data_IF_621878957430
#
_entry.id   IF_621878957430
#
_cell.length_a   1.000
_cell.length_b   1.000
_cell.length_c   1.000
_cell.angle_alpha   90.00
_cell.angle_beta   90.00
_cell.angle_gamma   90.00
#
_symmetry.space_group_name_H-M   'P 1'
#
loop_
_entity.id
_entity.type
_entity.pdbx_description
1 polymer ?
#
# COMPACT_ATOMS: atom_id res chain seq x y z
N UNK A 1 0.37 6.21 5.73
CA UNK A 1 2.19 5.84 6.03
C UNK A 1 2.22 6.60 6.71
N UNK A 2 3.56 5.65 7.86
CA UNK A 2 3.86 6.38 8.99
C UNK A 2 5.59 6.27 9.22
N UNK A 3 5.83 6.78 9.69
CA UNK A 3 7.96 7.05 10.37
C UNK A 3 8.11 6.09 11.18
N UNK A 4 8.92 6.04 11.83
CA UNK A 4 9.48 5.69 13.06
C UNK A 4 8.97 6.98 14.14
N UNK A 5 8.89 8.12 14.18
CA UNK A 5 8.44 9.06 14.97
C UNK A 5 7.12 8.99 15.10
N UNK A 6 6.20 7.92 14.61
CA UNK A 6 4.71 7.55 14.23
C UNK A 6 4.23 8.81 13.83
N UNK A 7 4.44 9.16 12.85
CA UNK A 7 3.71 10.37 12.07
C UNK A 7 2.94 9.84 11.10
N UNK A 8 1.58 10.37 11.18
CA UNK A 8 0.68 9.25 10.33
C UNK A 8 0.75 10.62 9.03
N UNK A 9 0.39 9.35 7.68
CA UNK A 9 -0.16 10.03 6.52
C UNK A 9 -1.03 9.26 5.98
N UNK A 10 -2.55 10.40 6.31
CA UNK A 10 -3.64 9.57 5.53
C UNK A 10 -4.27 10.05 3.80
N UNK A 11 -4.48 9.20 3.42
CA UNK A 11 -4.13 9.72 1.59
C UNK A 11 -4.83 8.50 1.21
N UNK A 12 -6.31 8.78 0.08
CA UNK A 12 -6.46 7.91 -0.81
C UNK A 12 -5.89 7.94 -2.29
N UNK A 13 -5.94 6.77 -2.83
CA UNK A 13 -4.90 6.49 -3.95
C UNK A 13 -5.85 5.34 -4.70
N UNK A 14 -5.83 5.43 -6.32
CA UNK A 14 -6.29 4.08 -6.69
C UNK A 14 -5.17 3.05 -7.23
N UNK A 15 -4.39 3.44 -6.63
CA UNK A 15 -2.57 2.08 -6.51
C UNK A 15 -2.16 2.43 -5.67
N UNK A 16 -2.52 1.47 -5.06
CA UNK A 16 -1.73 1.60 -3.52
C UNK A 16 -0.36 1.18 -3.68
N UNK A 17 0.17 0.28 -3.98
CA UNK A 17 1.40 -0.02 -4.86
C UNK A 17 2.37 0.76 -5.18
N UNK A 18 1.51 1.80 -6.40
CA UNK A 18 2.72 2.86 -6.63
C UNK A 18 2.75 3.56 -5.38
N UNK A 19 1.67 4.34 -5.23
CA UNK A 19 2.27 4.83 -3.73
C UNK A 19 3.26 4.74 -3.15
N UNK A 20 2.56 3.87 -2.47
CA UNK A 20 3.91 2.80 -1.71
C UNK A 20 5.44 2.82 -2.44
N UNK A 21 5.39 2.73 -3.36
CA UNK A 21 6.77 2.54 -4.28
C UNK A 21 7.68 4.02 -4.63
N UNK A 22 6.36 5.02 -4.50
CA UNK A 22 6.92 6.54 -4.52
C UNK A 22 7.66 6.89 -3.38
N UNK A 23 6.82 6.56 -2.18
CA UNK A 23 7.41 7.03 -0.77
C UNK A 23 8.59 5.99 -0.40
N UNK A 24 8.79 5.41 -0.54
CA UNK A 24 10.23 4.40 -0.64
C UNK A 24 10.85 4.33 -1.36
N UNK A 25 10.74 4.79 -2.37
CA UNK A 25 12.29 5.40 -3.36
C UNK A 25 12.22 7.16 -3.28
N UNK A 26 11.86 7.45 -2.33
CA UNK A 26 11.56 9.14 -1.82
C UNK A 26 11.48 9.75 -3.66
N UNK A 27 10.49 9.08 -4.24
CA UNK A 27 10.26 9.75 -5.92
C UNK A 27 9.46 10.81 -5.40
N UNK A 28 8.86 11.20 -4.53
CA UNK A 28 7.88 12.40 -4.24
C UNK A 28 9.10 13.22 -3.55
N UNK A 29 9.40 14.40 -4.10
CA UNK A 29 10.13 15.40 -3.10
C UNK A 29 9.16 16.41 -2.27
N UNK A 30 9.31 16.70 -1.20
CA UNK A 30 8.81 17.48 -0.47
C UNK A 30 8.55 17.04 0.88
N UNK A 31 7.24 17.27 1.77
CA UNK A 31 6.84 16.44 3.39
C UNK A 31 6.96 14.87 3.23
N UNK A 32 7.03 14.40 2.69
CA UNK A 32 7.11 12.85 2.41
C UNK A 32 8.22 12.41 2.63
N UNK A 33 9.42 12.61 1.78
CA UNK A 33 10.81 12.74 2.11
C UNK A 33 11.37 13.70 3.04
N UNK A 34 10.96 14.59 3.45
CA UNK A 34 11.40 15.55 4.89
C UNK A 34 11.34 14.42 6.00
N UNK A 35 10.23 14.33 6.25
CA UNK A 35 9.79 12.83 7.48
C UNK A 35 9.76 12.05 7.12
N UNK A 36 10.79 11.22 6.15
CA UNK A 36 10.71 9.08 5.73
C UNK A 36 9.46 8.91 6.21
N UNK A 37 8.53 8.61 5.31
CA UNK A 37 7.54 8.43 5.38
C UNK A 37 7.57 6.78 4.61
N UNK A 38 7.65 5.86 4.94
CA UNK A 38 8.30 5.11 4.24
C UNK A 38 7.28 3.27 4.28
N UNK A 39 6.92 2.78 5.48
CA UNK A 39 5.99 2.25 5.94
C UNK A 39 4.67 2.76 6.02
N UNK A 40 4.08 1.84 5.11
CA UNK A 40 2.52 1.19 5.25
C UNK A 40 1.69 0.72 6.61
N UNK A 41 1.60 1.09 7.48
CA UNK A 41 1.07 0.54 9.15
C UNK A 41 -0.74 0.29 8.15
N UNK A 42 -1.10 0.19 7.86
CA UNK A 42 -3.07 0.10 7.73
C UNK A 42 -2.87 0.29 6.09
N UNK A 43 -4.00 0.14 5.55
CA UNK A 43 -4.64 0.38 4.38
C UNK A 43 -5.95 -0.48 4.38
N UNK A 44 -7.31 0.27 3.87
CA UNK A 44 -8.48 -0.31 3.75
C UNK A 44 -9.22 -0.09 2.42
N UNK A 45 -9.51 -1.11 1.11
CA UNK A 45 -9.85 -1.44 0.11
C UNK A 45 -11.35 -1.00 0.25
N UNK A 46 -11.78 0.03 -0.91
CA UNK A 46 -13.16 0.17 -0.93
C UNK A 46 -13.99 0.52 -2.60
N UNK A 47 -14.45 0.18 -2.70
CA UNK A 47 -15.65 -0.52 -3.88
C UNK A 47 -15.78 0.42 -5.01
N UNK A 48 -16.11 2.05 -4.19
CA UNK A 48 -16.30 2.95 -4.83
C UNK A 48 -15.50 4.43 -4.46
N UNK A 49 -14.66 4.98 -5.18
CA UNK A 49 -14.08 6.17 -4.90
C UNK A 49 -14.78 7.36 -4.01
N UNK A 50 -15.98 7.22 -3.46
CA UNK A 50 -16.88 8.34 -3.05
C UNK A 50 -17.17 7.21 -1.68
N UNK A 51 -16.87 6.50 -1.53
CA UNK A 51 -16.48 5.65 -0.21
C UNK A 51 -15.36 5.72 -0.02
N UNK A 52 -14.35 5.97 -0.94
CA UNK A 52 -12.84 6.31 0.03
C UNK A 52 -12.29 7.61 -0.07
N UNK A 53 -13.04 8.70 -0.41
CA UNK A 53 -13.34 9.96 -0.01
C UNK A 53 -14.17 10.14 1.29
N UNK A 54 -15.31 10.04 1.30
CA UNK A 54 -16.34 9.47 2.60
C UNK A 54 -15.45 9.79 3.91
N UNK A 55 -14.63 8.10 3.75
CA UNK A 55 -13.58 7.41 4.67
C UNK A 55 -12.68 8.20 4.85
N UNK A 56 -11.83 8.55 4.18
CA UNK A 56 -10.74 9.29 4.14
C UNK A 56 -11.13 10.45 5.00
N UNK A 57 -12.02 11.37 4.76
CA UNK A 57 -12.61 12.24 5.61
C UNK A 57 -12.75 12.01 6.97
N UNK A 58 -13.62 11.01 7.21
CA UNK A 58 -14.07 10.05 8.63
C UNK A 58 -12.60 10.48 9.07
N UNK A 59 -11.54 9.35 8.81
CA UNK A 59 -10.86 9.58 9.12
C UNK A 59 -9.61 10.89 9.53
N UNK A 60 -9.51 11.61 8.61
CA UNK A 60 -9.01 12.78 9.25
C UNK A 60 -9.44 13.83 9.94
N UNK A 61 -10.56 13.43 10.28
CA UNK A 61 -11.33 14.15 11.77
C UNK A 61 -11.33 13.60 12.56
N UNK A 62 -11.06 12.17 12.46
CA UNK A 62 -10.74 11.33 14.41
C UNK A 62 -9.10 12.27 14.78
N UNK A 63 -9.60 12.32 15.81
CA UNK A 63 -7.96 12.21 16.95
C UNK A 63 -6.96 11.35 16.72
N UNK A 64 -5.66 11.67 17.03
CA UNK A 64 -4.46 10.89 16.92
C UNK A 64 -5.24 9.70 17.61
N UNK A 65 -5.85 8.90 19.03
CA UNK A 65 -5.44 8.48 19.71
C UNK A 65 -6.75 7.41 18.45
N UNK A 66 -7.57 8.26 18.12
CA UNK A 66 -8.51 7.01 17.06
C UNK A 66 -7.88 6.23 16.17
N UNK A 67 -6.95 6.88 15.54
CA UNK A 67 -6.00 6.76 14.41
C UNK A 67 -5.49 5.51 14.66
N UNK A 68 -4.41 5.43 16.08
CA UNK A 68 -3.79 4.70 16.63
C UNK A 68 -4.08 3.09 16.38
N UNK A 69 -5.46 3.48 17.69
CA UNK A 69 -5.67 2.75 17.83
C UNK A 69 -6.81 1.61 16.79
N UNK A 70 -6.97 2.45 15.49
CA UNK A 70 -7.32 1.66 14.62
C UNK A 70 -6.44 0.90 14.06
N UNK A 71 -5.31 1.36 13.48
CA UNK A 71 -4.00 0.88 13.37
C UNK A 71 -3.34 -0.55 14.14
N UNK A 72 -3.26 -0.76 15.48
CA UNK A 72 -2.85 -1.23 17.01
C UNK A 72 -4.10 -2.40 16.37
N UNK A 73 -5.17 -2.11 16.07
CA UNK A 73 -6.27 -3.00 15.96
C UNK A 73 -5.84 -4.10 14.99
N UNK A 74 -5.71 -3.38 13.99
CA UNK A 74 -5.43 -4.52 12.58
C UNK A 74 -3.66 -4.62 12.60
N UNK A 75 -2.95 -3.43 13.04
CA UNK A 75 -1.77 -3.95 13.21
C UNK A 75 -0.97 -3.71 14.31
N UNK A 76 -0.63 -4.68 15.75
CA UNK A 76 -0.54 -4.32 16.72
C UNK A 76 1.30 -4.13 16.83
N UNK A 77 1.86 -5.11 15.68
CA UNK A 77 3.00 -4.73 15.80
C UNK A 77 3.92 -3.33 14.59
N UNK A 78 3.10 -2.89 14.42
CA UNK A 78 3.21 -1.62 13.27
C UNK A 78 3.98 -2.28 12.33
N UNK A 79 4.03 -3.30 11.98
CA UNK A 79 5.18 -3.74 10.97
C UNK A 79 4.20 -2.95 10.05
N UNK A 80 5.26 -3.07 8.50
CA UNK A 80 5.25 -2.52 7.40
C UNK A 80 4.57 -3.59 6.78
N UNK A 81 3.14 -3.26 6.11
CA UNK A 81 2.57 -4.21 5.27
C UNK A 81 2.70 -4.12 3.84
N UNK A 82 3.83 -3.69 3.47
CA UNK A 82 4.00 -3.23 2.20
C UNK A 82 5.39 -4.04 1.84
N UNK A 83 6.27 -4.58 2.69
CA UNK A 83 7.46 -5.43 2.43
C UNK A 83 7.39 -6.36 1.54
N UNK A 84 6.37 -7.21 1.85
CA UNK A 84 6.37 -8.41 0.32
C UNK A 84 5.83 -7.68 -0.82
N UNK A 85 5.28 -6.76 -0.76
CA UNK A 85 5.11 -6.28 -2.52
C UNK A 85 6.04 -6.02 -3.12
N UNK A 86 7.18 -5.76 -2.68
CA UNK A 86 8.26 -5.08 -3.21
C UNK A 86 8.89 -6.82 -3.64
N UNK A 87 8.49 -7.75 -3.12
CA UNK A 87 9.36 -8.46 -3.08
C UNK A 87 9.25 -9.67 -4.10
N UNK A 88 7.40 -9.54 -4.98
CA UNK A 88 6.82 -10.14 -5.86
C UNK A 88 7.38 -9.47 -7.13
N UNK A 89 7.84 -7.84 -7.12
CA UNK A 89 8.56 -7.71 -8.31
C UNK A 89 9.89 -8.19 -8.83
N UNK A 90 11.08 -8.70 -8.09
CA UNK A 90 12.30 -9.42 -8.31
C UNK A 90 11.96 -10.95 -8.85
N UNK A 91 10.70 -11.75 -8.43
CA UNK A 91 11.08 -13.07 -9.03
C UNK A 91 10.36 -13.33 -10.18
N UNK A 92 11.18 -12.73 -11.29
CA UNK A 92 10.86 -13.13 -12.54
C UNK A 92 11.68 -14.94 -12.79
N UNK A 93 11.09 -15.64 -12.20
CA UNK A 93 11.59 -17.22 -12.26
C UNK A 93 12.68 -17.12 -13.63
N UNK A 94 13.98 -17.63 -13.71
CA UNK A 94 14.98 -17.98 -14.88
C UNK A 94 14.09 -19.04 -15.28
N UNK A 95 13.09 -18.86 -16.66
CA UNK A 95 12.78 -19.50 -17.76
C UNK A 95 13.91 -20.34 -18.29
N UNK A 96 13.88 -21.85 -17.25
CA UNK A 96 14.70 -22.76 -18.09
C UNK A 96 14.07 -22.96 -19.23
N UNK A 97 14.79 -22.97 -20.38
CA UNK A 97 14.22 -23.83 -21.75
C UNK A 97 13.96 -24.93 -21.85
N UNK A 98 12.87 -25.50 -22.18
CA UNK A 98 12.99 -26.89 -22.84
C UNK A 98 12.11 -27.42 -22.13
N UNK A 99 10.41 -27.86 -22.11
CA UNK A 99 10.02 -28.79 -22.76
C UNK A 99 8.95 -28.67 -23.40
N UNK A 100 8.09 -29.01 -24.86
CA UNK A 100 6.80 -28.72 -25.41
C UNK A 100 5.80 -29.95 -25.02
N UNK A 101 4.83 -28.84 -25.02
CA UNK A 101 3.41 -29.48 -25.35
C UNK A 101 2.04 -28.60 -25.04
N UNK A 102 1.28 -28.71 -25.73
CA UNK A 102 0.03 -28.01 -25.74
C UNK A 102 -0.89 -27.56 -24.75
N UNK A 103 -1.12 -26.23 -24.69
CA UNK A 103 -2.30 -26.09 -23.63
C UNK A 103 -2.67 -24.79 -23.34
N UNK A 104 -3.35 -23.64 -24.30
CA UNK A 104 -4.59 -22.92 -23.83
C UNK A 104 -4.31 -22.02 -22.67
N UNK A 105 -4.25 -20.73 -23.08
CA UNK A 105 -4.64 -19.30 -22.55
C UNK A 105 -5.69 -19.53 -21.14
N UNK A 106 -5.02 -18.99 -20.54
CA UNK A 106 -5.50 -17.40 -19.56
C UNK A 106 -4.27 -17.37 -18.64
N UNK A 107 -3.56 -16.02 -18.91
CA UNK A 107 -2.80 -15.54 -17.60
C UNK A 107 -3.91 -14.24 -17.52
N UNK A 108 -4.09 -14.48 -16.44
CA UNK A 108 -5.15 -13.29 -15.39
C UNK A 108 -4.06 -13.20 -14.39
N UNK A 109 -3.00 -12.60 -14.70
CA UNK A 109 -2.51 -11.36 -13.78
C UNK A 109 -2.96 -10.03 -14.21
N UNK A 110 -4.14 -10.26 -12.89
CA UNK A 110 -5.31 -9.31 -12.65
C UNK A 110 -3.90 -8.11 -11.91
N UNK A 111 -3.16 -7.48 -12.29
CA UNK A 111 -2.10 -5.88 -11.93
C UNK A 111 -3.34 -5.18 -11.10
N UNK A 112 -4.67 -5.56 -10.95
CA UNK A 112 -5.83 -4.90 -9.65
C UNK A 112 -5.02 -4.01 -9.04
N UNK A 113 -4.83 -2.71 -9.37
CA UNK A 113 -4.26 -1.62 -8.82
C UNK A 113 -5.20 -1.88 -7.67
N UNK A 114 -4.54 -2.13 -6.55
CA UNK A 114 -5.59 -2.28 -4.99
C UNK A 114 -5.74 -0.69 -4.81
N UNK A 115 -7.69 -0.18 -5.04
CA UNK A 115 -7.80 1.04 -4.38
C UNK A 115 -8.63 1.39 -3.10
N UNK A 116 -8.35 2.20 -2.60
CA UNK A 116 -8.06 2.42 -1.21
C UNK A 116 -7.65 3.65 -0.59
N UNK A 117 -7.67 3.68 0.71
CA UNK A 117 -7.40 4.56 1.51
C UNK A 117 -6.15 3.84 2.18
N UNK A 118 -4.55 4.76 3.01
CA UNK A 118 -3.96 4.15 3.27
C UNK A 118 -3.50 5.44 4.66
N UNK A 119 -3.18 4.63 5.44
CA UNK A 119 -2.83 5.19 7.09
C UNK A 119 -0.66 5.00 7.32
#
# INVERSE_FOLDING_TARGET
MSNLSRTLYTGVTNNLERRVYQHKNELMEGFTRKYKIKRLVYFEETTSIEAAIAREKQIKAWRRQKKITLIKKNNPAWADLSEEWITEAGKAEPRSALDDTDGCHSEERAGGGRRGICL
#
